data_IF_801869880075
#
_entry.id   IF_801869880075
#
_cell.length_a   1.000
_cell.length_b   1.000
_cell.length_c   1.000
_cell.angle_alpha   90.00
_cell.angle_beta   90.00
_cell.angle_gamma   90.00
#
_symmetry.space_group_name_H-M   'P 1'
#
loop_
_entity.id
_entity.type
_entity.pdbx_description
1 polymer ?
#
# COMPACT_ATOMS: atom_id res chain seq x y z
N UNK A 1 -22.20 19.60 -20.88
CA UNK A 1 -20.16 19.71 -21.05
C UNK A 1 -19.92 18.97 -19.00
N UNK A 2 -19.82 18.25 -18.70
CA UNK A 2 -19.60 17.68 -17.38
C UNK A 2 -18.37 18.61 -17.28
N UNK A 3 -18.47 19.55 -16.21
CA UNK A 3 -17.33 20.10 -15.63
C UNK A 3 -16.17 19.35 -14.64
N UNK A 4 -15.39 19.35 -15.59
CA UNK A 4 -14.33 18.63 -14.94
C UNK A 4 -13.40 19.14 -13.84
N UNK A 5 -13.09 18.07 -12.70
CA UNK A 5 -12.63 18.77 -11.22
C UNK A 5 -11.29 17.89 -11.11
N UNK A 6 -10.80 17.80 -10.25
CA UNK A 6 -9.05 17.40 -9.72
C UNK A 6 -9.69 15.73 -9.44
N UNK A 7 -10.94 15.30 -8.80
CA UNK A 7 -11.36 14.53 -8.43
C UNK A 7 -11.84 13.40 -9.26
N UNK A 8 -12.55 13.60 -10.56
CA UNK A 8 -13.15 12.96 -11.87
C UNK A 8 -11.69 12.90 -12.56
N UNK A 9 -10.58 13.30 -12.99
CA UNK A 9 -10.01 13.35 -13.69
C UNK A 9 -8.82 12.35 -12.68
N UNK A 10 -9.08 11.61 -11.43
CA UNK A 10 -8.01 10.87 -10.64
C UNK A 10 -8.74 9.68 -10.73
N UNK A 11 -10.17 9.63 -10.79
CA UNK A 11 -10.96 8.44 -10.92
C UNK A 11 -11.12 8.26 -12.15
N UNK A 12 -11.07 8.85 -13.17
CA UNK A 12 -11.01 8.47 -14.66
C UNK A 12 -10.03 8.03 -15.10
N UNK A 13 -8.54 8.45 -14.45
CA UNK A 13 -7.07 8.35 -14.33
C UNK A 13 -7.06 6.65 -13.69
N UNK A 14 -7.63 6.17 -12.56
CA UNK A 14 -7.48 5.14 -12.09
C UNK A 14 -8.37 3.74 -12.99
N UNK A 15 -9.50 3.90 -13.42
CA UNK A 15 -9.54 3.44 -14.72
C UNK A 15 -9.17 3.40 -15.76
N UNK A 16 -8.11 3.93 -16.13
CA UNK A 16 -7.41 4.01 -17.41
C UNK A 16 -6.54 3.21 -16.62
N UNK A 17 -5.86 3.27 -15.59
CA UNK A 17 -4.88 2.38 -15.17
C UNK A 17 -5.02 1.06 -15.02
N UNK A 18 -6.17 0.67 -14.74
CA UNK A 18 -7.01 -0.70 -14.59
C UNK A 18 -7.42 -1.16 -16.01
N UNK A 19 -7.76 -0.29 -17.14
CA UNK A 19 -7.60 -0.90 -18.76
C UNK A 19 -6.36 -1.12 -19.15
N UNK A 20 -5.20 -0.27 -19.38
CA UNK A 20 -4.29 -0.47 -20.18
C UNK A 20 -2.70 -0.42 -19.08
N UNK A 21 -2.97 -0.47 -17.54
CA UNK A 21 -1.69 -0.62 -16.87
C UNK A 21 -0.92 1.18 -16.69
N UNK A 22 0.06 0.83 -15.88
CA UNK A 22 0.68 2.12 -15.81
C UNK A 22 1.59 2.47 -16.69
N UNK A 23 2.04 1.82 -17.55
CA UNK A 23 3.00 2.08 -18.62
C UNK A 23 1.58 2.75 -19.90
N UNK A 24 0.53 2.20 -19.63
CA UNK A 24 -0.24 2.41 -21.10
C UNK A 24 -1.01 4.20 -20.49
N UNK A 25 -0.67 4.15 -18.72
CA UNK A 25 -1.56 5.95 -18.45
C UNK A 25 -0.34 7.24 -19.49
N UNK A 26 -1.25 7.58 -20.16
CA UNK A 26 -0.76 9.31 -20.32
C UNK A 26 -1.92 10.12 -20.27
N UNK A 27 -1.32 11.70 -20.14
CA UNK A 27 -2.32 12.76 -20.16
C UNK A 27 -3.22 13.02 -21.56
N UNK A 28 -2.32 12.48 -22.43
CA UNK A 28 -2.94 12.60 -23.18
C UNK A 28 -4.28 11.71 -24.04
N UNK A 29 -4.23 10.11 -23.29
CA UNK A 29 -5.12 8.96 -23.81
C UNK A 29 -6.44 9.49 -22.49
N UNK A 30 -5.82 10.22 -21.40
CA UNK A 30 -6.87 10.72 -20.30
C UNK A 30 -7.36 11.49 -20.69
N UNK A 31 -6.88 12.81 -21.64
CA UNK A 31 -7.91 14.08 -22.24
C UNK A 31 -8.87 13.45 -23.04
N UNK A 32 -8.17 12.48 -23.98
CA UNK A 32 -9.31 11.72 -25.16
C UNK A 32 -10.20 11.09 -24.34
N UNK A 33 -10.40 10.25 -23.35
CA UNK A 33 -11.04 10.01 -22.53
C UNK A 33 -12.02 10.96 -21.98
N UNK A 34 -11.54 11.69 -21.49
CA UNK A 34 -12.70 12.91 -20.53
C UNK A 34 -13.10 13.70 -21.73
N UNK A 35 -12.65 13.69 -23.29
CA UNK A 35 -13.64 14.33 -24.07
C UNK A 35 -13.29 15.88 -24.20
N UNK A 36 -11.93 16.01 -23.85
CA UNK A 36 -10.91 17.27 -23.64
C UNK A 36 -9.51 18.06 -24.19
N UNK A 37 -9.60 18.70 -24.30
CA UNK A 37 -8.03 19.32 -24.80
C UNK A 37 -7.13 18.99 -23.62
N UNK A 38 -5.53 18.80 -23.71
CA UNK A 38 -4.85 18.30 -23.09
C UNK A 38 -4.10 19.66 -22.04
N UNK A 39 -4.40 20.69 -22.45
CA UNK A 39 -4.24 22.30 -21.73
C UNK A 39 -5.31 21.88 -20.51
N UNK A 40 -6.51 21.54 -20.78
CA UNK A 40 -7.62 21.20 -19.26
C UNK A 40 -7.13 20.86 -18.74
N UNK A 41 -6.49 19.23 -18.67
CA UNK A 41 -5.66 18.28 -17.93
C UNK A 41 -4.41 19.39 -17.13
N UNK A 42 -3.61 20.11 -17.55
CA UNK A 42 -2.38 21.12 -16.98
C UNK A 42 -2.91 21.87 -15.96
N UNK A 43 -4.36 22.63 -15.72
CA UNK A 43 -4.83 23.35 -14.80
C UNK A 43 -4.94 22.49 -13.53
N UNK A 44 -4.94 21.07 -13.26
CA UNK A 44 -4.74 20.27 -12.50
C UNK A 44 -3.79 19.53 -12.28
N UNK A 45 -3.32 19.34 -13.13
CA UNK A 45 -1.70 18.65 -12.78
C UNK A 45 -0.79 18.69 -13.64
N UNK A 46 0.46 19.17 -13.16
CA UNK A 46 1.78 19.72 -13.81
C UNK A 46 2.41 18.30 -14.45
N UNK A 47 1.68 17.80 -15.45
CA UNK A 47 2.54 16.68 -16.07
C UNK A 47 2.28 15.33 -15.46
N UNK A 48 2.24 14.18 -16.17
CA UNK A 48 2.41 12.80 -15.53
C UNK A 48 2.63 12.72 -14.21
N UNK A 49 4.61 12.66 -13.76
CA UNK A 49 4.47 12.61 -12.41
C UNK A 49 3.39 13.55 -11.53
N UNK A 50 2.93 14.46 -11.45
CA UNK A 50 1.68 15.19 -10.59
C UNK A 50 0.62 14.01 -10.67
N UNK A 51 0.01 13.66 -11.68
CA UNK A 51 -1.05 13.21 -11.95
C UNK A 51 -0.85 11.35 -11.44
N UNK A 52 0.43 10.99 -11.41
CA UNK A 52 0.73 9.64 -11.21
C UNK A 52 0.68 9.72 -9.45
N UNK A 53 1.31 10.47 -8.73
CA UNK A 53 1.28 10.85 -7.39
C UNK A 53 0.27 11.13 -7.07
N UNK A 54 -0.93 12.18 -7.61
CA UNK A 54 -2.53 11.78 -6.52
C UNK A 54 -3.18 11.07 -7.33
N UNK A 55 -3.11 9.37 -8.17
CA UNK A 55 -3.38 8.74 -8.30
C UNK A 55 -2.84 7.78 -7.24
N UNK A 56 -1.55 8.11 -6.67
CA UNK A 56 -0.97 6.75 -5.86
C UNK A 56 -1.61 7.36 -4.43
N UNK A 57 -2.07 8.44 -3.98
CA UNK A 57 -2.34 9.08 -3.07
C UNK A 57 -3.82 8.46 -2.77
N UNK A 58 -4.96 8.34 -3.95
CA UNK A 58 -6.44 8.38 -3.72
C UNK A 58 -6.51 6.54 -4.11
N UNK A 59 -5.55 6.24 -4.84
CA UNK A 59 -5.83 4.24 -4.30
C UNK A 59 -5.01 4.06 -3.18
N UNK A 60 -4.17 4.69 -2.61
CA UNK A 60 -3.85 4.25 -0.96
C UNK A 60 -5.34 4.81 -0.05
N UNK A 61 -6.46 5.85 -0.37
CA UNK A 61 -7.28 5.81 0.92
C UNK A 61 -7.76 5.00 1.56
N UNK A 62 -8.32 3.82 0.87
CA UNK A 62 -9.04 3.03 2.00
C UNK A 62 -7.81 2.08 3.26
N UNK A 63 -6.42 2.31 3.01
CA UNK A 63 -5.36 2.07 4.01
C UNK A 63 -5.31 3.51 4.91
N UNK A 64 -5.37 4.84 4.59
CA UNK A 64 -5.51 6.18 5.48
C UNK A 64 -6.39 6.40 5.75
N UNK A 65 -7.37 5.90 5.08
CA UNK A 65 -9.01 6.45 6.11
C UNK A 65 -8.85 5.08 6.67
N UNK A 66 -8.39 3.57 6.80
CA UNK A 66 -8.59 2.86 8.06
C UNK A 66 -8.57 3.95 9.33
N UNK A 67 -9.79 3.35 10.38
CA UNK A 67 -9.10 3.61 12.15
C UNK A 67 -7.52 3.68 12.58
N UNK A 68 -6.80 3.90 13.13
CA UNK A 68 -5.80 3.83 13.75
C UNK A 68 -6.26 2.93 15.05
N UNK A 69 -5.32 1.91 15.26
CA UNK A 69 -4.80 1.63 16.30
C UNK A 69 -5.98 2.49 17.42
N UNK A 70 -6.82 1.84 18.47
CA UNK A 70 -7.16 2.63 19.77
C UNK A 70 -6.54 1.32 21.12
N UNK A 71 -6.13 2.37 22.20
CA UNK A 71 -6.40 1.24 23.04
C UNK A 71 -6.73 0.87 24.03
N UNK A 72 -6.30 -0.62 23.90
CA UNK A 72 -6.79 -1.83 24.34
C UNK A 72 -7.15 -3.08 23.57
N UNK A 73 -6.63 -2.07 22.22
CA UNK A 73 -7.07 -3.37 20.52
C UNK A 73 -5.85 -4.32 21.25
N UNK A 74 -6.26 -5.72 20.85
CA UNK A 74 -4.86 -6.70 20.66
C UNK A 74 -4.10 -6.09 19.24
N UNK A 75 -2.86 -5.68 19.83
CA UNK A 75 -1.61 -5.65 18.64
C UNK A 75 -1.07 -6.28 17.67
N UNK A 76 -1.49 -7.58 18.11
CA UNK A 76 -1.13 -9.00 16.92
C UNK A 76 -2.10 -8.81 16.06
N UNK A 77 -3.25 -8.99 16.46
CA UNK A 77 -4.61 -8.80 15.18
C UNK A 77 -4.37 -7.63 14.60
N UNK A 78 -4.25 -6.74 15.77
CA UNK A 78 -4.76 -4.93 14.40
C UNK A 78 -3.23 -4.92 13.57
N UNK A 79 -2.10 -5.69 13.97
CA UNK A 79 -0.57 -5.33 13.09
C UNK A 79 -1.07 -6.57 11.98
N UNK A 80 -1.90 -7.44 11.79
CA UNK A 80 -1.99 -8.77 11.03
C UNK A 80 -2.71 -8.14 9.98
N UNK A 81 -3.73 -7.54 10.49
CA UNK A 81 -4.90 -6.78 9.80
C UNK A 81 -4.48 -5.56 8.41
N UNK A 82 -3.84 -5.08 9.74
CA UNK A 82 -3.37 -3.60 8.86
C UNK A 82 -2.49 -4.12 7.59
N UNK A 83 -1.71 -4.94 8.00
CA UNK A 83 -0.88 -5.59 6.44
C UNK A 83 -1.26 -6.03 5.56
N UNK A 84 -2.46 -6.60 5.97
CA UNK A 84 -3.71 -7.31 4.77
C UNK A 84 -4.75 -6.68 4.07
N UNK A 85 -5.22 -5.71 5.08
CA UNK A 85 -5.80 -4.36 4.46
C UNK A 85 -4.88 -3.51 3.10
N UNK A 86 -3.26 -3.38 3.68
CA UNK A 86 -2.58 -2.76 2.88
C UNK A 86 -2.33 -3.34 1.60
N UNK A 87 -2.51 -4.50 1.58
CA UNK A 87 -1.89 -5.82 0.72
C UNK A 87 -3.22 -5.34 -0.54
N UNK A 88 -4.36 -5.61 0.01
CA UNK A 88 -5.91 -5.47 -0.44
C UNK A 88 -5.68 -4.07 -1.13
N UNK A 89 -5.48 -3.12 -0.71
CA UNK A 89 -5.64 -2.02 -1.21
C UNK A 89 -4.45 -1.58 -2.12
N UNK A 90 -3.54 -2.53 -2.01
CA UNK A 90 -2.49 -2.23 -3.24
C UNK A 90 -2.65 -3.00 -4.52
N UNK A 91 -3.62 -3.94 -4.51
CA UNK A 91 -4.07 -4.89 -5.27
C UNK A 91 -5.66 -4.46 -5.65
N UNK A 92 -6.13 -3.49 -5.22
CA UNK A 92 -7.68 -2.67 -6.22
C UNK A 92 -7.13 -2.40 -7.30
N UNK A 93 -6.00 -1.76 -7.82
CA UNK A 93 -5.95 -1.21 -9.20
C UNK A 93 -4.94 -2.09 -9.66
N UNK A 94 -4.93 -2.43 -11.36
CA UNK A 94 -3.79 -2.80 -11.51
C UNK A 94 -2.41 -2.08 -11.56
N UNK A 95 -1.24 -2.71 -11.74
CA UNK A 95 -0.53 -2.10 -11.33
C UNK A 95 0.01 -1.00 -10.00
N UNK A 96 -1.17 -1.22 -9.07
CA UNK A 96 -1.07 -0.48 -7.73
C UNK A 96 -0.15 -0.99 -7.02
N UNK A 97 0.90 -1.40 -6.75
CA UNK A 97 1.77 -1.74 -6.07
C UNK A 97 2.75 -0.94 -6.49
N UNK A 98 3.44 -1.26 -7.97
CA UNK A 98 4.56 -0.01 -8.42
C UNK A 98 3.86 1.17 -8.69
N UNK A 99 2.89 1.59 -8.42
CA UNK A 99 2.32 3.31 -8.50
C UNK A 99 2.56 3.55 -7.31
N UNK A 100 2.49 2.93 -6.54
CA UNK A 100 2.37 3.40 -5.13
C UNK A 100 4.48 2.87 -4.28
N UNK A 101 4.75 2.07 -5.67
CA UNK A 101 6.52 1.95 -5.13
C UNK A 101 7.21 3.24 -5.17
N UNK A 102 8.28 3.45 -4.17
CA UNK A 102 8.91 4.64 -3.77
C UNK A 102 8.78 5.91 -3.64
N UNK A 103 7.03 5.96 -3.19
CA UNK A 103 6.28 6.54 -2.05
C UNK A 103 6.62 6.60 -0.82
N UNK A 104 7.27 8.15 -0.22
CA UNK A 104 7.13 8.00 1.43
C UNK A 104 6.19 8.41 2.23
N UNK A 105 5.70 8.38 3.42
CA UNK A 105 4.64 8.99 4.07
C UNK A 105 5.71 10.14 4.18
N UNK A 106 4.51 11.72 3.54
CA UNK A 106 4.75 12.61 4.38
C UNK A 106 3.82 13.27 4.73
N UNK A 107 3.37 14.42 5.51
CA UNK A 107 2.58 15.01 6.22
C UNK A 107 2.20 14.11 6.95
N UNK A 108 0.49 13.83 6.90
CA UNK A 108 -0.27 12.98 7.95
C UNK A 108 -0.12 11.93 7.77
N UNK A 109 0.43 11.00 6.51
CA UNK A 109 1.12 9.84 6.16
C UNK A 109 2.12 9.46 7.33
N UNK A 110 2.93 10.26 7.66
CA UNK A 110 4.27 10.33 8.82
C UNK A 110 3.62 10.44 10.18
N UNK A 111 2.71 11.61 10.88
CA UNK A 111 1.78 10.71 11.92
C UNK A 111 1.01 9.72 11.88
N UNK A 112 0.82 9.37 10.72
CA UNK A 112 0.08 8.28 10.95
C UNK A 112 0.84 7.03 11.84
N UNK A 113 2.31 6.95 10.70
CA UNK A 113 3.21 6.02 10.93
C UNK A 113 3.77 5.86 12.70
N UNK A 114 3.90 7.28 13.14
CA UNK A 114 4.70 7.50 14.27
C UNK A 114 3.39 6.80 15.65
N UNK A 115 2.09 7.13 14.84
CA UNK A 115 0.94 6.69 15.90
C UNK A 115 0.78 5.54 16.10
N UNK A 116 1.26 4.22 14.57
CA UNK A 116 0.42 3.06 14.47
C UNK A 116 2.07 2.61 15.38
N UNK A 117 3.84 3.08 15.56
CA UNK A 117 4.49 2.74 15.76
C UNK A 117 4.35 3.40 17.90
N UNK A 118 4.32 4.13 17.81
CA UNK A 118 3.54 3.92 19.46
C UNK A 118 2.44 3.13 20.09
N UNK A 119 1.44 3.15 19.21
CA UNK A 119 0.86 1.65 19.63
C UNK A 119 1.56 0.99 20.01
N UNK A 120 1.98 -0.12 19.12
CA UNK A 120 2.90 -1.16 19.24
C UNK A 120 3.79 -0.89 20.77
N UNK A 121 4.72 0.14 20.67
CA UNK A 121 5.52 0.57 21.62
C UNK A 121 4.43 0.54 23.41
N UNK A 122 3.48 0.96 23.50
CA UNK A 122 2.24 1.43 24.57
C UNK A 122 2.11 -0.35 24.84
N UNK A 123 2.17 -1.43 23.84
CA UNK A 123 1.66 -2.88 24.31
C UNK A 123 3.04 -3.29 24.39
N UNK A 124 4.13 -3.03 24.80
CA UNK A 124 5.11 -3.58 25.65
C UNK A 124 6.31 -3.73 24.31
N UNK A 125 6.19 -3.69 23.13
CA UNK A 125 7.14 -3.81 22.11
C UNK A 125 7.98 -2.42 22.19
N UNK A 126 9.40 -2.84 22.23
CA UNK A 126 10.67 -1.90 22.14
C UNK A 126 10.01 -0.87 21.03
N UNK A 127 10.34 0.33 21.10
CA UNK A 127 10.15 1.16 19.54
C UNK A 127 11.15 0.75 18.52
N UNK A 128 12.25 0.43 18.32
CA UNK A 128 12.57 -0.09 17.39
C UNK A 128 12.45 -1.15 16.51
N UNK A 129 12.01 -2.51 17.90
CA UNK A 129 11.52 -3.50 17.18
C UNK A 129 10.35 -3.21 16.34
N UNK A 130 9.16 -2.14 16.96
CA UNK A 130 7.80 -1.86 16.07
C UNK A 130 8.18 -1.02 15.14
N UNK A 131 9.10 -0.01 14.80
CA UNK A 131 9.98 0.34 13.50
C UNK A 131 9.97 -0.31 12.18
N UNK A 132 11.17 -1.39 13.00
CA UNK A 132 11.92 -2.15 12.23
C UNK A 132 10.79 -3.39 11.58
N UNK A 133 9.79 -4.04 12.44
CA UNK A 133 8.67 -4.53 12.10
C UNK A 133 7.81 -4.44 11.13
N UNK A 134 7.82 -2.79 11.47
CA UNK A 134 6.45 -2.10 10.25
C UNK A 134 7.24 -1.82 9.06
N UNK A 135 8.60 -1.40 8.70
CA UNK A 135 9.42 -1.35 7.52
C UNK A 135 9.28 -2.56 7.25
N UNK A 136 9.84 -3.59 7.63
CA UNK A 136 9.78 -4.69 6.98
C UNK A 136 8.28 -5.59 6.70
N UNK A 137 7.14 -5.10 7.16
CA UNK A 137 5.98 -5.75 6.39
C UNK A 137 5.26 -5.04 5.33
N UNK A 138 5.82 -3.52 5.43
CA UNK A 138 5.38 -3.02 4.53
C UNK A 138 6.53 -3.42 3.02
N UNK A 139 7.87 -3.63 3.46
CA UNK A 139 8.67 -3.93 1.91
C UNK A 139 7.89 -5.59 1.60
N UNK A 140 7.47 -6.37 2.40
CA UNK A 140 7.07 -7.68 2.11
C UNK A 140 5.37 -7.57 1.39
N UNK A 141 5.30 -6.58 1.71
CA UNK A 141 3.53 -6.26 1.46
C UNK A 141 3.70 -5.86 -0.28
N UNK A 142 4.44 -5.00 0.08
CA UNK A 142 4.99 -4.39 -1.51
C UNK A 142 5.37 -5.02 -2.47
N UNK A 143 6.28 -5.91 -1.89
CA UNK A 143 7.36 -6.74 -2.94
C UNK A 143 6.38 -7.84 -3.38
N UNK A 144 5.40 -8.83 -2.05
CA UNK A 144 4.16 -9.76 -2.22
C UNK A 144 3.76 -9.03 -3.55
N UNK A 145 2.88 -7.90 -3.64
CA UNK A 145 1.80 -7.47 -4.10
C UNK A 145 2.53 -7.23 -5.58
N UNK A 146 3.57 -6.69 -5.89
CA UNK A 146 4.14 -6.40 -6.92
C UNK A 146 4.62 -8.13 -8.08
N UNK A 147 4.92 -8.81 -6.80
CA UNK A 147 4.95 -10.26 -7.35
C UNK A 147 3.61 -10.79 -8.25
N UNK A 148 2.71 -10.57 -7.09
CA UNK A 148 1.40 -11.18 -7.24
C UNK A 148 1.05 -10.48 -8.87
N UNK A 149 1.08 -8.94 -9.14
CA UNK A 149 0.59 -8.41 -10.29
C UNK A 149 1.36 -8.42 -11.41
N UNK A 150 2.72 -9.06 -11.64
CA UNK A 150 3.41 -9.29 -12.65
C UNK A 150 3.43 -10.55 -13.01
N UNK A 151 2.94 -11.84 -12.00
CA UNK A 151 2.50 -13.31 -12.00
C UNK A 151 1.64 -13.48 -13.79
N UNK A 152 2.47 -13.88 -14.45
CA UNK A 152 1.74 -14.53 -15.58
C UNK A 152 0.99 -16.05 -14.97
N UNK A 153 0.32 -17.06 -15.72
CA UNK A 153 0.02 -18.34 -15.60
C UNK A 153 1.48 -19.39 -15.33
N UNK A 154 2.14 -19.24 -14.94
CA UNK A 154 3.52 -20.07 -14.71
C UNK A 154 3.96 -21.01 -13.54
N UNK A 155 3.90 -21.98 -14.08
CA UNK A 155 3.62 -22.94 -12.89
C UNK A 155 5.39 -23.12 -12.21
N UNK A 156 4.91 -23.41 -11.19
CA UNK A 156 6.33 -23.60 -10.62
C UNK A 156 7.27 -24.40 -11.09
N UNK A 157 9.26 -24.30 -11.08
CA UNK A 157 10.30 -24.84 -11.49
C UNK A 157 9.93 -26.60 -10.07
N UNK A 158 9.91 -27.66 -10.91
CA UNK A 158 10.04 -28.67 -10.42
C UNK A 158 11.09 -28.86 -9.19
N UNK A 159 10.36 -29.18 -8.45
CA UNK A 159 10.75 -29.61 -6.49
C UNK A 159 10.62 -28.57 -5.89
N UNK A 160 9.51 -27.52 -6.85
CA UNK A 160 9.47 -26.14 -5.42
C UNK A 160 7.66 -26.61 -5.52
N UNK A 161 7.47 -26.37 -4.37
CA UNK A 161 5.52 -26.42 -3.71
C UNK A 161 5.09 -25.43 -4.35
N UNK A 162 3.92 -25.25 -5.08
CA UNK A 162 2.84 -24.29 -5.02
C UNK A 162 2.32 -23.29 -4.18
N UNK A 163 2.98 -22.56 -3.69
CA UNK A 163 2.62 -21.53 -2.74
C UNK A 163 2.01 -20.22 -3.41
N UNK A 164 0.84 -20.13 -3.59
CA UNK A 164 0.59 -19.12 -4.09
C UNK A 164 1.03 -17.33 -3.26
N UNK A 165 0.82 -16.64 -3.70
CA UNK A 165 1.51 -15.34 -3.42
C UNK A 165 0.48 -14.82 -1.81
N UNK A 166 -0.41 -15.16 -1.83
CA UNK A 166 -1.70 -15.02 -0.82
C UNK A 166 -0.91 -15.68 0.77
N UNK A 167 -0.80 -16.80 0.38
CA UNK A 167 -0.50 -17.78 0.86
C UNK A 167 1.09 -17.52 1.88
N UNK A 168 1.81 -17.40 0.90
CA UNK A 168 3.01 -16.61 0.88
C UNK A 168 3.42 -15.57 2.06
N UNK A 169 2.86 -14.49 1.49
CA UNK A 169 2.44 -13.20 2.51
C UNK A 169 1.74 -13.69 3.59
N UNK A 170 1.45 -14.35 3.93
CA UNK A 170 0.13 -14.50 5.36
C UNK A 170 1.06 -15.40 6.32
N UNK A 171 2.04 -16.38 5.30
CA UNK A 171 3.10 -17.07 6.21
C UNK A 171 4.10 -15.80 6.56
N UNK A 172 4.77 -15.65 5.81
CA UNK A 172 5.86 -13.92 5.76
C UNK A 172 5.49 -13.22 6.93
N UNK A 173 3.96 -12.59 7.19
CA UNK A 173 3.13 -11.73 8.12
C UNK A 173 3.10 -12.48 9.51
N UNK A 174 2.83 -13.71 9.25
CA UNK A 174 3.00 -14.31 10.65
C UNK A 174 4.39 -14.69 11.53
N UNK A 175 5.13 -14.72 10.27
CA UNK A 175 6.45 -14.63 11.20
C UNK A 175 7.56 -13.30 11.65
N UNK A 176 6.93 -12.41 11.04
CA UNK A 176 7.27 -10.98 11.33
C UNK A 176 6.08 -10.96 12.91
N UNK A 177 5.21 -11.10 12.66
CA UNK A 177 4.02 -11.07 13.94
C UNK A 177 4.90 -11.79 15.19
N UNK A 178 5.26 -12.85 15.32
CA UNK A 178 5.62 -13.77 15.85
C UNK A 178 7.03 -13.57 16.69
N UNK A 179 8.31 -12.84 15.77
CA UNK A 179 9.01 -12.41 16.41
C UNK A 179 8.97 -11.03 17.09
N UNK A 180 7.97 -10.15 17.12
CA UNK A 180 7.44 -8.94 17.36
C UNK A 180 6.94 -9.95 18.97
N UNK A 181 5.98 -10.84 19.22
CA UNK A 181 5.68 -11.05 20.16
C UNK A 181 6.91 -11.78 21.26
N UNK A 182 7.99 -12.52 20.36
CA UNK A 182 9.34 -13.03 21.61
C UNK A 182 9.64 -11.52 22.06
N UNK A 183 9.86 -10.47 21.43
CA UNK A 183 11.00 -9.60 21.88
C UNK A 183 10.11 -8.31 23.18
N UNK A 184 8.48 -8.64 22.53
CA UNK A 184 7.61 -8.61 23.52
C UNK A 184 8.23 -8.89 25.10
N UNK A 185 8.25 -10.03 25.18
CA UNK A 185 8.47 -11.12 25.84
C UNK A 185 10.02 -11.07 26.36
N UNK A 186 11.15 -10.96 25.84
CA UNK A 186 12.09 -10.44 26.44
C UNK A 186 12.71 -9.04 27.43
N UNK A 187 11.69 -8.30 26.73
CA UNK A 187 11.59 -6.80 27.50
C UNK A 187 10.85 -6.83 28.47
N UNK A 188 9.67 -7.62 28.96
CA UNK A 188 8.96 -7.68 29.82
C UNK A 188 9.95 -8.34 31.32
N UNK A 189 11.18 -9.42 30.66
CA UNK A 189 11.80 -10.07 31.88
C UNK A 189 13.19 -9.23 32.02
N UNK A 190 13.29 -8.21 31.60
CA UNK A 190 14.27 -7.12 31.68
C UNK A 190 13.89 -5.89 32.14
N UNK A 191 12.84 -5.57 32.20
CA UNK A 191 12.67 -4.22 33.25
C UNK A 191 12.03 -4.81 34.44
#
# INVERSE_FOLDING_TARGET
MTKINRQLVIAEALQLLDEVGLDGVSTRRLAQRLGVEQPALYWHFKGKEALLRAMAEEAMTPQTTAPLPAPGDDWREWFLENYRRFRRTLLLHRDGARLHAGTFPSGGGLDMLLAKIAFLADNGIPRIAAQSAMMAASQLTIGNALEAQAAHDKAPPPGLEDVDHAQGFEAGLQLLASGLAQQRHESARTA
#
